data_IF_894661856399
#
_entry.id   IF_894661856399
#
_cell.length_a   1.000
_cell.length_b   1.000
_cell.length_c   1.000
_cell.angle_alpha   90.00
_cell.angle_beta   90.00
_cell.angle_gamma   90.00
#
_symmetry.space_group_name_H-M   'P 1'
#
loop_
_entity.id
_entity.type
_entity.pdbx_description
1 polymer ?
#
# COMPACT_ATOMS: atom_id res chain seq x y z
N UNK A 1 10.47 -15.95 -4.89
CA UNK A 1 10.11 -17.46 -5.23
C UNK A 1 9.11 -18.10 -3.95
N UNK A 2 8.21 -18.86 -3.86
CA UNK A 2 7.13 -19.62 -3.00
C UNK A 2 8.38 -21.21 -2.08
N UNK A 3 8.22 -20.86 -0.88
CA UNK A 3 8.16 -22.25 -0.16
C UNK A 3 7.23 -22.75 0.51
N UNK A 4 6.82 -23.87 0.73
CA UNK A 4 5.92 -25.14 1.47
C UNK A 4 6.99 -26.10 2.34
N UNK A 5 6.98 -25.71 3.46
CA UNK A 5 7.02 -27.24 4.13
C UNK A 5 5.24 -27.85 4.31
N UNK A 6 5.57 -29.42 4.49
CA UNK A 6 4.86 -30.39 4.88
C UNK A 6 3.98 -30.44 6.99
N UNK A 7 3.00 -30.54 7.10
CA UNK A 7 2.69 -30.26 8.56
C UNK A 7 3.61 -30.70 9.47
N UNK A 8 4.14 -32.14 9.00
CA UNK A 8 5.60 -32.98 9.76
C UNK A 8 6.54 -32.22 10.12
N UNK A 9 7.00 -31.37 9.58
CA UNK A 9 7.60 -30.52 9.73
C UNK A 9 8.04 -28.82 9.96
N UNK A 10 6.38 -28.22 10.06
CA UNK A 10 5.89 -27.41 10.46
C UNK A 10 6.73 -26.87 11.61
N UNK A 11 6.93 -27.43 12.82
CA UNK A 11 7.18 -26.93 13.59
C UNK A 11 8.63 -26.56 14.14
N UNK A 12 9.19 -27.01 13.30
CA UNK A 12 10.64 -27.32 13.14
C UNK A 12 10.86 -25.74 12.66
N UNK A 13 10.35 -25.84 11.15
CA UNK A 13 10.80 -24.28 10.81
C UNK A 13 10.00 -23.48 10.90
N UNK A 14 8.87 -23.38 12.14
CA UNK A 14 8.13 -22.17 12.48
C UNK A 14 9.43 -21.80 13.53
N UNK A 15 10.75 -22.54 14.17
CA UNK A 15 11.57 -22.08 15.47
C UNK A 15 12.48 -21.51 14.52
N UNK A 16 12.93 -22.21 13.42
CA UNK A 16 13.93 -21.62 12.64
C UNK A 16 14.16 -20.58 11.80
N UNK A 17 12.68 -20.04 11.22
CA UNK A 17 12.28 -18.97 10.08
C UNK A 17 12.07 -18.02 10.78
N UNK A 18 12.52 -17.14 11.05
CA UNK A 18 11.99 -15.69 11.63
C UNK A 18 11.89 -14.59 10.40
N UNK A 19 10.26 -14.05 10.63
CA UNK A 19 10.46 -12.93 9.35
C UNK A 19 11.44 -11.89 9.42
N UNK A 20 11.99 -11.04 8.20
CA UNK A 20 12.74 -10.29 8.09
C UNK A 20 14.39 -10.40 8.70
N UNK A 21 14.72 -11.96 8.09
CA UNK A 21 15.86 -12.52 8.52
C UNK A 21 16.43 -12.99 6.90
N UNK A 22 17.62 -13.05 6.96
CA UNK A 22 17.81 -13.62 5.76
C UNK A 22 18.34 -15.27 5.32
N UNK A 23 18.23 -16.01 4.73
CA UNK A 23 18.59 -17.16 4.93
C UNK A 23 19.17 -18.13 4.06
N UNK A 24 19.80 -18.66 4.19
CA UNK A 24 20.41 -19.97 3.15
C UNK A 24 19.77 -21.13 3.29
N UNK A 25 19.19 -20.91 2.41
CA UNK A 25 18.73 -22.74 1.99
C UNK A 25 19.25 -23.82 1.05
N UNK A 26 19.25 -25.09 1.41
CA UNK A 26 19.93 -26.06 0.76
C UNK A 26 19.46 -27.59 0.75
N UNK A 27 19.35 -28.32 0.37
CA UNK A 27 18.97 -29.66 0.12
C UNK A 27 17.45 -29.82 0.42
N UNK A 28 16.56 -28.63 -0.31
CA UNK A 28 15.15 -28.42 -0.62
C UNK A 28 15.03 -29.32 -2.10
N UNK A 29 13.45 -29.58 -1.80
CA UNK A 29 13.25 -30.18 -3.53
C UNK A 29 12.12 -28.96 -4.22
N UNK A 30 12.63 -29.04 -5.65
CA UNK A 30 11.74 -28.29 -6.50
C UNK A 30 10.71 -28.73 -6.91
N UNK A 31 9.31 -28.18 -7.15
CA UNK A 31 8.00 -28.41 -7.70
C UNK A 31 7.56 -27.56 -8.78
N UNK A 32 6.70 -28.15 -9.74
CA UNK A 32 5.61 -27.69 -9.96
C UNK A 32 4.73 -26.68 -9.08
N UNK A 33 4.88 -25.20 -9.31
CA UNK A 33 3.78 -24.36 -8.60
C UNK A 33 2.71 -24.76 -8.18
N UNK A 34 1.78 -24.12 -6.86
CA UNK A 34 0.32 -25.26 -6.94
C UNK A 34 -0.96 -24.30 -8.20
N UNK A 35 -1.51 -24.75 -7.97
CA UNK A 35 -3.05 -24.31 -8.73
C UNK A 35 -3.57 -22.75 -7.97
N UNK A 36 -3.27 -23.03 -7.05
CA UNK A 36 -3.82 -21.94 -5.83
C UNK A 36 -2.87 -21.14 -4.93
N UNK A 37 -3.31 -20.04 -4.32
CA UNK A 37 -2.71 -19.69 -3.17
C UNK A 37 -1.40 -19.07 -3.56
N UNK A 38 -0.86 -18.80 -5.03
CA UNK A 38 0.51 -18.65 -5.12
C UNK A 38 0.66 -16.63 -4.57
N UNK A 39 1.72 -16.89 -4.07
CA UNK A 39 2.03 -15.00 -3.91
C UNK A 39 3.22 -14.81 -4.92
N UNK A 40 3.87 -15.23 -5.62
CA UNK A 40 4.51 -14.65 -6.85
C UNK A 40 4.53 -15.38 -7.85
N UNK A 41 4.58 -14.85 -9.58
CA UNK A 41 4.60 -15.56 -10.93
C UNK A 41 5.94 -16.16 -10.82
N UNK A 42 5.87 -17.46 -9.92
CA UNK A 42 6.75 -18.13 -10.47
C UNK A 42 6.49 -19.26 -10.96
N UNK A 43 6.45 -19.74 -12.12
CA UNK A 43 6.24 -21.96 -12.42
C UNK A 43 6.38 -22.29 -11.41
N UNK A 44 7.85 -22.14 -10.45
CA UNK A 44 8.40 -23.50 -9.77
C UNK A 44 8.15 -23.24 -8.17
N UNK A 45 8.15 -23.97 -7.50
CA UNK A 45 8.23 -23.85 -5.79
C UNK A 45 9.28 -24.86 -5.16
N UNK A 46 9.76 -24.28 -4.08
CA UNK A 46 10.27 -24.79 -3.09
C UNK A 46 9.59 -25.49 -1.94
N UNK A 47 9.84 -26.90 -1.70
CA UNK A 47 9.57 -28.02 -1.45
C UNK A 47 10.40 -28.10 0.01
N UNK A 48 9.96 -28.33 1.06
CA UNK A 48 11.10 -28.11 2.48
C UNK A 48 10.75 -29.19 3.30
N UNK A 49 11.46 -30.20 2.80
CA UNK A 49 11.08 -31.70 3.37
C UNK A 49 12.20 -32.01 4.30
N UNK A 50 12.41 -32.44 5.13
CA UNK A 50 12.94 -33.60 6.55
C UNK A 50 14.82 -32.76 6.27
N UNK A 51 15.03 -33.21 5.02
CA UNK A 51 16.71 -33.01 4.50
C UNK A 51 16.73 -31.59 4.10
N UNK A 52 15.97 -30.53 4.39
CA UNK A 52 16.16 -29.29 3.71
C UNK A 52 17.06 -28.36 4.72
N UNK A 53 18.28 -27.78 4.70
CA UNK A 53 18.92 -27.21 5.99
C UNK A 53 18.53 -25.57 5.75
N UNK A 54 18.58 -24.98 6.62
CA UNK A 54 18.31 -23.59 7.01
C UNK A 54 19.38 -23.22 7.88
N UNK A 55 20.24 -21.95 7.27
CA UNK A 55 21.26 -21.40 7.77
C UNK A 55 21.15 -19.85 7.86
N UNK A 56 20.50 -19.05 8.94
CA UNK A 56 20.62 -17.88 9.24
C UNK A 56 21.68 -17.61 8.63
N UNK A 57 21.81 -16.31 8.37
CA UNK A 57 23.20 -15.15 7.52
C UNK A 57 22.86 -14.37 8.79
N UNK A 58 24.07 -13.87 8.97
CA UNK A 58 24.32 -12.82 10.10
C UNK A 58 24.15 -11.03 9.07
N UNK A 59 22.97 -10.31 9.88
CA UNK A 59 23.32 -8.79 9.38
C UNK A 59 24.69 -8.30 9.45
N UNK A 60 25.61 -8.40 8.84
CA UNK A 60 27.27 -7.58 8.77
C UNK A 60 27.24 -7.38 6.81
N UNK A 61 26.43 -8.06 6.27
CA UNK A 61 26.59 -7.85 4.40
C UNK A 61 25.47 -7.13 4.20
N UNK A 62 25.45 -5.92 3.86
CA UNK A 62 24.51 -5.37 3.35
C UNK A 62 24.02 -5.81 1.93
N UNK A 63 22.62 -6.53 2.31
CA UNK A 63 22.44 -8.07 1.55
C UNK A 63 21.55 -7.00 0.49
N UNK A 64 21.70 -7.49 -0.56
CA UNK A 64 21.03 -7.02 -1.66
C UNK A 64 19.90 -7.18 -1.81
N UNK A 65 19.12 -8.29 -0.56
CA UNK A 65 18.09 -8.74 -1.22
C UNK A 65 16.92 -7.59 -0.61
N UNK A 66 15.91 -7.47 -1.17
CA UNK A 66 15.15 -6.44 -0.95
C UNK A 66 13.95 -6.85 0.21
N UNK A 67 13.76 -6.07 1.62
CA UNK A 67 13.08 -6.99 2.50
C UNK A 67 11.46 -7.03 2.17
N UNK A 68 11.47 -6.11 0.90
CA UNK A 68 9.76 -6.20 0.54
C UNK A 68 9.97 -6.74 -0.86
N UNK A 69 8.79 -7.16 -1.76
CA UNK A 69 8.71 -7.47 -2.72
C UNK A 69 7.04 -7.40 -3.28
N UNK A 70 6.23 -6.44 -3.85
CA UNK A 70 5.18 -6.73 -4.24
C UNK A 70 4.41 -6.71 -5.85
N UNK A 71 3.72 -7.23 -5.97
CA UNK A 71 3.37 -7.25 -7.47
C UNK A 71 1.28 -6.29 -7.30
N UNK A 72 1.90 -5.46 -7.21
CA UNK A 72 1.00 -4.25 -7.30
C UNK A 72 -0.51 -4.03 -8.81
N UNK A 73 -1.91 -4.37 -8.08
CA UNK A 73 -2.41 -4.79 -8.94
C UNK A 73 -3.43 -3.34 -9.23
N UNK A 74 -3.45 -2.16 -9.87
CA UNK A 74 -4.49 -1.47 -10.31
C UNK A 74 -6.12 -1.65 -10.29
N UNK A 75 -6.54 -0.39 -9.32
CA UNK A 75 -7.21 -0.66 -8.53
C UNK A 75 -8.85 -1.13 -10.14
N UNK A 76 -8.42 -0.55 -11.08
CA UNK A 76 -9.45 -0.81 -12.42
C UNK A 76 -9.37 -2.43 -12.80
N UNK A 77 -8.23 -3.02 -12.80
CA UNK A 77 -7.90 -3.67 -12.78
C UNK A 77 -8.18 -5.34 -12.03
N UNK A 78 -7.99 -4.85 -10.31
CA UNK A 78 -8.89 -5.79 -9.32
C UNK A 78 -10.34 -6.37 -9.61
N UNK A 79 -11.09 -5.80 -10.94
CA UNK A 79 -12.08 -6.82 -10.97
C UNK A 79 -11.86 -8.14 -11.79
N UNK A 80 -11.36 -8.15 -12.30
CA UNK A 80 -10.50 -9.38 -13.40
C UNK A 80 -10.11 -10.32 -12.19
N UNK A 81 -9.47 -9.75 -10.98
CA UNK A 81 -9.17 -11.24 -9.80
C UNK A 81 -10.26 -11.56 -9.19
N UNK A 82 -11.47 -11.27 -9.33
CA UNK A 82 -13.01 -11.92 -8.66
C UNK A 82 -12.63 -13.44 -8.67
N UNK A 83 -12.87 -13.75 -7.38
CA UNK A 83 -13.07 -15.58 -7.44
C UNK A 83 -11.60 -16.15 -7.83
N UNK A 84 -10.52 -15.34 -8.56
CA UNK A 84 -9.37 -16.19 -8.66
C UNK A 84 -8.50 -16.17 -7.34
N UNK A 85 -8.26 -17.53 -7.32
CA UNK A 85 -7.39 -17.67 -6.12
C UNK A 85 -6.15 -18.36 -6.08
N UNK A 86 -5.58 -18.16 -7.44
CA UNK A 86 -4.58 -18.96 -8.15
C UNK A 86 -3.59 -17.95 -8.00
N UNK A 87 -3.48 -16.80 -7.51
CA UNK A 87 -2.64 -15.43 -7.35
C UNK A 87 -3.03 -14.80 -6.04
N UNK A 88 -2.15 -14.65 -5.20
CA UNK A 88 -2.42 -13.76 -4.79
C UNK A 88 -2.69 -11.82 -5.33
N UNK A 89 -3.35 -11.21 -4.04
CA UNK A 89 -3.51 -9.81 -4.93
C UNK A 89 -2.98 -9.06 -3.99
N UNK A 90 -1.92 -7.84 -4.29
CA UNK A 90 -1.45 -6.65 -3.81
C UNK A 90 -1.93 -5.68 -4.22
N UNK A 91 -2.28 -5.03 -3.03
CA UNK A 91 -2.78 -3.17 -3.49
C UNK A 91 -2.36 -2.26 -2.32
N UNK A 92 -2.03 -0.91 -3.00
CA UNK A 92 -1.47 -0.10 -2.52
C UNK A 92 -2.51 0.86 -2.75
N UNK A 93 -3.06 2.34 -2.02
CA UNK A 93 -3.45 3.29 -1.79
C UNK A 93 -3.56 4.16 -0.57
N UNK A 94 -3.81 4.81 -0.45
CA UNK A 94 -4.81 6.45 0.75
C UNK A 94 -5.39 5.64 1.22
N UNK A 95 -5.15 5.90 2.56
CA UNK A 95 -6.55 5.78 3.60
C UNK A 95 -7.52 6.37 3.11
N UNK A 96 -8.60 6.52 3.21
CA UNK A 96 -9.69 7.72 2.94
C UNK A 96 -10.23 7.64 4.17
N UNK A 97 -10.39 6.68 4.92
CA UNK A 97 -11.95 6.04 5.97
C UNK A 97 -11.50 4.81 6.34
N UNK A 98 -11.76 4.63 7.89
CA UNK A 98 -11.75 3.52 8.07
C UNK A 98 -12.84 3.20 8.85
N UNK A 99 -13.79 2.03 8.81
CA UNK A 99 -14.84 1.55 9.15
C UNK A 99 -14.64 1.27 11.14
N UNK A 100 -15.78 1.27 12.10
CA UNK A 100 -15.49 0.83 13.17
C UNK A 100 -15.96 -1.08 13.27
N UNK A 101 -15.24 -1.94 14.45
CA UNK A 101 -14.90 -3.34 14.21
C UNK A 101 -15.95 -3.64 14.10
N UNK A 102 -16.20 -4.30 12.69
CA UNK A 102 -17.63 -5.35 12.38
C UNK A 102 -17.27 -7.05 12.45
N UNK A 103 -18.59 -7.76 12.83
CA UNK A 103 -18.67 -8.76 13.24
C UNK A 103 -19.33 -9.46 12.19
N UNK A 104 -18.36 -10.42 11.44
CA UNK A 104 -19.19 -11.45 10.36
C UNK A 104 -19.22 -13.18 10.77
N UNK A 105 -20.09 -13.46 10.63
CA UNK A 105 -20.58 -15.13 10.36
C UNK A 105 -20.10 -15.76 9.42
N UNK A 106 -18.68 -16.69 9.57
CA UNK A 106 -18.23 -17.70 8.94
C UNK A 106 -19.26 -18.93 8.51
N UNK A 107 -19.49 -18.95 7.33
CA UNK A 107 -20.06 -20.14 6.85
C UNK A 107 -19.17 -21.55 6.42
N UNK A 108 -20.05 -22.54 7.47
CA UNK A 108 -18.58 -23.22 7.96
C UNK A 108 -18.78 -24.04 9.33
N UNK A 109 -18.44 -25.16 9.22
CA UNK A 109 -18.66 -26.22 10.85
C UNK A 109 -17.97 -24.82 12.03
N UNK A 110 -18.61 -24.97 13.31
CA UNK A 110 -18.87 -23.82 13.89
C UNK A 110 -18.71 -22.83 13.84
N UNK A 111 -20.03 -21.81 13.57
CA UNK A 111 -20.13 -20.54 13.67
C UNK A 111 -19.25 -20.15 14.60
N UNK A 112 -18.26 -19.60 14.05
CA UNK A 112 -17.26 -18.39 14.47
C UNK A 112 -17.98 -16.86 14.39
N UNK A 113 -18.13 -16.30 15.19
CA UNK A 113 -17.97 -14.53 14.93
C UNK A 113 -16.52 -14.52 14.93
N UNK A 114 -16.04 -14.01 13.39
CA UNK A 114 -15.09 -13.45 12.98
C UNK A 114 -15.32 -11.85 12.94
N UNK A 115 -14.32 -11.34 14.18
CA UNK A 115 -14.27 -9.72 13.59
C UNK A 115 -14.01 -9.21 12.12
N UNK A 116 -14.34 -8.14 11.69
CA UNK A 116 -13.63 -7.69 10.43
C UNK A 116 -13.59 -6.18 10.56
N UNK A 117 -12.32 -5.70 10.01
CA UNK A 117 -12.55 -3.80 9.68
C UNK A 117 -12.17 -3.58 8.26
N UNK A 118 -13.10 -2.81 7.97
CA UNK A 118 -13.20 -2.31 6.25
C UNK A 118 -12.37 -1.09 6.11
N UNK A 119 -11.86 -0.85 5.42
CA UNK A 119 -10.82 0.36 4.97
C UNK A 119 -11.08 0.61 3.61
N UNK A 120 -11.35 2.37 3.30
CA UNK A 120 -11.29 3.00 2.20
C UNK A 120 -10.52 3.16 1.67
N UNK A 121 -9.81 2.79 0.70
CA UNK A 121 -8.77 3.26 0.14
C UNK A 121 -8.73 4.19 -1.37
N UNK A 122 -7.63 5.26 -1.30
CA UNK A 122 -7.90 5.92 -2.74
C UNK A 122 -6.19 5.69 -3.55
N UNK A 123 -6.58 5.71 -5.03
CA UNK A 123 -5.20 5.55 -5.58
C UNK A 123 -4.75 6.83 -6.11
N UNK A 124 -3.87 6.99 -7.09
CA UNK A 124 -3.27 8.25 -7.68
C UNK A 124 -4.32 9.19 -8.77
N UNK A 125 -5.23 8.41 -9.57
CA UNK A 125 -6.47 8.37 -9.88
C UNK A 125 -7.53 8.54 -9.32
N UNK A 126 -7.78 8.38 -8.19
CA UNK A 126 -8.91 9.14 -6.76
C UNK A 126 -9.96 7.80 -7.48
N UNK A 127 -9.84 6.38 -7.47
CA UNK A 127 -10.72 5.62 -7.50
C UNK A 127 -10.81 4.89 -6.47
N UNK A 128 -11.85 4.38 -5.46
CA UNK A 128 -12.11 3.87 -4.44
C UNK A 128 -11.83 2.53 -4.51
N UNK A 129 -11.30 2.10 -3.44
CA UNK A 129 -10.90 0.62 -3.66
C UNK A 129 -11.51 0.15 -1.84
N UNK A 130 -12.56 -0.91 -1.27
CA UNK A 130 -12.72 -1.35 -0.16
C UNK A 130 -11.85 -2.14 -0.06
N UNK A 131 -10.90 -2.54 1.70
CA UNK A 131 -10.31 -3.20 1.54
C UNK A 131 -11.15 -4.21 2.94
N UNK A 132 -11.09 -5.11 3.22
CA UNK A 132 -11.34 -6.08 4.47
C UNK A 132 -10.53 -6.86 5.05
N UNK A 133 -10.27 -6.81 6.70
CA UNK A 133 -9.16 -7.36 7.18
C UNK A 133 -10.09 -8.20 7.91
N UNK A 134 -9.60 -9.08 8.46
CA UNK A 134 -10.57 -10.29 8.98
C UNK A 134 -9.60 -10.47 10.23
N UNK A 135 -10.40 -11.43 10.95
CA UNK A 135 -9.73 -11.80 12.46
C UNK A 135 -8.96 -11.24 12.84
N UNK A 136 -7.56 -10.93 13.03
CA UNK A 136 -6.36 -10.77 14.39
C UNK A 136 -5.62 -9.49 13.44
N UNK A 137 -5.76 -9.68 12.09
CA UNK A 137 -5.27 -8.76 11.44
C UNK A 137 -6.52 -7.33 11.40
N UNK A 138 -7.62 -7.45 11.19
CA UNK A 138 -8.56 -6.03 11.51
C UNK A 138 -8.42 -6.10 13.11
N UNK A 139 -8.65 -6.61 13.96
CA UNK A 139 -8.64 -6.39 15.77
C UNK A 139 -7.26 -5.47 16.15
N UNK A 140 -6.01 -6.03 15.21
CA UNK A 140 -4.70 -5.43 15.65
C UNK A 140 -4.27 -4.39 15.36
N UNK A 141 -5.56 -3.88 14.13
CA UNK A 141 -5.08 -2.89 13.09
C UNK A 141 -5.67 -1.38 14.30
N UNK A 142 -4.64 -0.67 14.47
CA UNK A 142 -4.16 0.53 15.33
C UNK A 142 -5.52 1.89 14.52
N UNK A 143 -6.59 1.84 14.35
CA UNK A 143 -7.57 2.57 13.95
C UNK A 143 -7.61 4.52 14.29
N UNK A 144 -6.96 4.34 15.53
CA UNK A 144 -7.17 5.65 16.20
C UNK A 144 -5.57 6.20 15.90
N UNK A 145 -4.57 5.60 15.95
CA UNK A 145 -3.57 6.10 15.26
C UNK A 145 -3.65 6.84 13.77
N UNK A 146 -4.01 5.33 13.38
CA UNK A 146 -4.23 5.86 11.40
C UNK A 146 -5.03 6.84 11.27
N UNK A 147 -6.04 7.15 12.45
CA UNK A 147 -7.00 8.52 11.57
C UNK A 147 -6.21 9.58 12.54
N UNK A 148 -5.46 9.89 13.20
CA UNK A 148 -4.93 11.09 14.16
C UNK A 148 -3.88 11.30 13.16
N UNK A 149 -2.98 10.48 12.91
CA UNK A 149 -1.87 10.55 11.90
C UNK A 149 -1.98 10.83 10.58
N UNK A 150 -3.39 10.61 10.00
CA UNK A 150 -4.07 11.06 8.67
C UNK A 150 -4.81 12.31 8.75
N UNK A 151 -4.82 13.24 9.63
CA UNK A 151 -5.30 14.56 9.74
C UNK A 151 -4.56 15.27 9.55
N UNK A 152 -2.45 15.15 9.55
CA UNK A 152 -1.81 15.92 9.71
C UNK A 152 -0.92 15.53 8.00
N UNK A 153 -1.13 14.12 7.93
CA UNK A 153 -0.14 13.60 6.70
C UNK A 153 -1.24 12.53 6.33
N UNK A 154 -1.11 12.73 4.95
CA UNK A 154 -1.82 11.21 3.91
C UNK A 154 -1.39 9.95 4.66
N UNK A 155 -1.74 8.58 4.86
CA UNK A 155 -1.06 7.59 5.34
C UNK A 155 -1.33 6.72 4.11
N UNK A 156 -0.75 6.27 3.80
CA UNK A 156 -0.49 5.19 2.07
C UNK A 156 -0.22 4.14 3.03
N UNK A 157 -1.28 3.01 2.68
CA UNK A 157 -1.26 1.57 2.92
C UNK A 157 -0.78 0.83 1.64
N UNK A 158 -0.06 -0.66 1.71
CA UNK A 158 0.58 -1.62 1.01
C UNK A 158 -0.58 -2.77 1.53
N UNK A 159 -1.36 -3.11 0.99
CA UNK A 159 -2.06 -4.90 1.57
C UNK A 159 -1.41 -5.80 0.96
N UNK A 160 -0.50 -6.87 1.27
CA UNK A 160 -0.21 -7.71 0.30
C UNK A 160 -0.71 -9.22 0.91
N UNK A 161 -0.77 -10.23 -0.22
CA UNK A 161 -1.12 -11.60 -0.31
C UNK A 161 -3.25 -11.36 0.30
N UNK A 162 -3.79 -10.37 -0.61
CA UNK A 162 -5.02 -10.59 -0.52
C UNK A 162 -6.06 -11.49 -1.34
N UNK A 163 -7.12 -11.49 -1.27
CA UNK A 163 -7.91 -12.05 -2.62
C UNK A 163 -9.08 -11.10 -2.94
N UNK A 164 -9.40 -11.28 -4.18
CA UNK A 164 -10.57 -10.69 -4.51
C UNK A 164 -11.97 -10.87 -4.37
N UNK A 165 -12.88 -10.35 -3.75
CA UNK A 165 -14.85 -11.45 -4.14
C UNK A 165 -15.48 -10.07 -4.34
N UNK A 166 -16.51 -10.26 -5.32
CA UNK A 166 -17.29 -9.27 -4.92
C UNK A 166 -18.56 -9.41 -3.60
N UNK A 167 -18.78 -8.82 -3.25
CA UNK A 167 -19.77 -8.27 -2.49
C UNK A 167 -20.38 -6.65 -2.00
N UNK A 168 -21.39 -6.36 -2.25
CA UNK A 168 -21.70 -5.21 -2.61
C UNK A 168 -20.76 -4.37 -3.50
N UNK A 169 -20.06 -5.12 -4.58
CA UNK A 169 -18.74 -3.73 -4.82
C UNK A 169 -17.86 -5.09 -4.61
N UNK A 170 -16.51 -4.98 -5.25
CA UNK A 170 -15.12 -5.33 -5.56
C UNK A 170 -14.59 -5.03 -3.99
N UNK A 171 -14.67 -6.03 -3.48
CA UNK A 171 -13.62 -6.36 -2.04
C UNK A 171 -12.09 -6.48 -2.13
N UNK A 172 -10.75 -5.96 -1.83
CA UNK A 172 -9.79 -6.81 -1.73
C UNK A 172 -9.80 -7.18 0.07
N UNK A 173 -9.87 -8.40 -0.03
CA UNK A 173 -9.45 -9.17 1.72
C UNK A 173 -8.68 -9.92 1.97
N UNK A 174 -8.30 -9.83 3.33
CA UNK A 174 -7.60 -10.14 3.92
C UNK A 174 -7.38 -11.87 3.87
N UNK A 175 -6.24 -12.57 4.15
CA UNK A 175 -6.42 -14.41 3.95
C UNK A 175 -5.12 -14.32 5.03
N UNK A 176 -5.12 -15.78 5.68
CA UNK A 176 -3.91 -15.98 6.77
C UNK A 176 -2.27 -15.73 6.08
N UNK A 177 -2.35 -15.42 4.74
CA UNK A 177 -0.66 -15.12 4.28
C UNK A 177 -0.95 -13.65 3.90
N UNK A 178 -1.92 -12.50 4.37
CA UNK A 178 -2.19 -11.23 4.48
C UNK A 178 -1.43 -10.55 4.88
N UNK A 179 -0.66 -9.34 4.64
CA UNK A 179 0.28 -8.51 5.77
C UNK A 179 -0.22 -7.21 4.92
N UNK A 180 -0.25 -6.03 6.88
CA UNK A 180 -0.23 -4.55 5.57
C UNK A 180 0.83 -3.73 6.25
N UNK A 181 1.16 -2.73 5.57
CA UNK A 181 1.92 -1.92 5.70
C UNK A 181 1.87 -0.58 5.30
N UNK A 182 1.97 0.52 6.49
CA UNK A 182 1.61 1.92 6.86
C UNK A 182 2.95 2.76 6.37
N UNK A 183 2.94 3.11 4.87
CA UNK A 183 4.46 4.39 5.22
C UNK A 183 5.71 3.50 4.88
N UNK A 184 5.44 2.85 4.34
CA UNK A 184 6.57 1.55 3.67
C UNK A 184 7.70 3.04 2.81
N UNK A 185 8.81 3.01 3.25
CA UNK A 185 9.95 3.45 2.67
C UNK A 185 10.04 2.84 1.20
N UNK A 186 9.28 3.42 -0.05
CA UNK A 186 9.26 2.84 -1.29
C UNK A 186 8.53 3.96 -2.24
N UNK A 187 9.13 4.04 -3.61
CA UNK A 187 9.03 4.68 -4.45
C UNK A 187 7.35 4.72 -4.54
N UNK A 188 6.49 3.74 -4.39
CA UNK A 188 5.23 3.62 -5.25
C UNK A 188 4.33 4.46 -3.75
N UNK A 189 4.82 3.93 -2.45
CA UNK A 189 4.01 4.97 -1.86
C UNK A 189 4.44 6.60 -1.48
N UNK A 190 5.50 7.16 -1.85
CA UNK A 190 6.27 8.12 -2.09
C UNK A 190 5.29 8.60 -3.32
N UNK A 191 4.79 8.23 -4.33
CA UNK A 191 4.00 9.02 -5.45
C UNK A 191 2.98 9.63 -5.06
N UNK A 192 1.68 8.37 -3.65
CA UNK A 192 0.92 8.44 -3.32
C UNK A 192 0.94 9.49 -2.33
N UNK A 193 1.85 10.04 -1.90
CA UNK A 193 1.83 11.12 -0.65
C UNK A 193 1.98 11.92 -1.78
N UNK A 194 2.93 12.35 -2.22
CA UNK A 194 3.33 13.66 -3.16
C UNK A 194 2.27 13.83 -4.33
N UNK A 195 1.35 14.74 -3.27
CA UNK A 195 -0.17 15.45 -3.89
C UNK A 195 0.16 16.61 -3.76
N UNK A 196 -0.25 17.79 -4.56
CA UNK A 196 -0.63 18.94 -4.58
C UNK A 196 -1.63 19.50 -3.07
N UNK A 197 -1.21 20.55 -1.81
CA UNK A 197 -2.28 20.70 -1.17
C UNK A 197 -2.01 22.50 -1.72
N UNK A 198 -2.87 23.09 -2.40
CA UNK A 198 -2.33 24.31 -2.79
C UNK A 198 -3.10 25.03 -2.32
N UNK A 199 -3.37 25.95 -1.29
CA UNK A 199 -3.66 26.89 -0.95
C UNK A 199 -3.64 28.18 -1.43
N UNK A 200 -5.01 28.82 -2.36
CA UNK A 200 -5.24 30.18 -3.44
C UNK A 200 -5.94 30.47 -3.12
N UNK A 201 -5.38 32.01 -3.34
CA UNK A 201 -6.33 33.20 -3.04
C UNK A 201 -6.96 33.60 -4.57
N UNK A 202 -7.96 33.33 -4.80
CA UNK A 202 -8.44 33.69 -6.06
C UNK A 202 -9.68 35.31 -6.15
N UNK A 203 -9.35 36.07 -6.96
CA UNK A 203 -10.23 36.92 -7.47
C UNK A 203 -11.15 37.86 -8.46
N UNK A 204 -12.18 37.72 -8.12
CA UNK A 204 -13.05 38.82 -9.74
C UNK A 204 -12.59 40.01 -9.00
N UNK A 205 -13.71 40.21 -10.00
CA UNK A 205 -14.39 41.98 -10.07
C UNK A 205 -15.25 42.16 -8.77
N UNK A 206 -15.83 41.41 -8.00
CA UNK A 206 -16.50 41.12 -6.53
C UNK A 206 -15.75 41.24 -5.41
N UNK A 207 -14.41 40.39 -5.54
CA UNK A 207 -13.48 40.59 -4.20
C UNK A 207 -12.65 39.51 -4.41
N UNK A 208 -11.95 38.85 -3.18
CA UNK A 208 -10.99 37.83 -2.91
C UNK A 208 -11.75 36.38 -2.21
N UNK A 209 -11.28 35.42 -2.47
CA UNK A 209 -11.69 34.01 -1.91
C UNK A 209 -10.21 33.54 -1.66
N UNK A 210 -10.29 33.14 -0.65
CA UNK A 210 -9.43 31.57 -0.25
C UNK A 210 -9.55 30.23 -0.34
N UNK A 211 -9.04 29.59 -1.76
CA UNK A 211 -9.44 28.21 -1.83
C UNK A 211 -8.22 26.89 -1.39
N UNK A 212 -8.68 25.78 -1.24
CA UNK A 212 -7.50 25.01 -1.21
C UNK A 212 -8.30 24.10 -2.38
N UNK A 213 -7.25 23.62 -3.18
CA UNK A 213 -6.95 23.14 -4.59
C UNK A 213 -6.09 21.97 -4.41
N UNK A 214 -7.01 21.02 -4.52
CA UNK A 214 -5.77 19.70 -4.36
C UNK A 214 -5.43 18.52 -5.86
N UNK A 215 -4.68 18.28 -5.80
CA UNK A 215 -4.01 17.44 -6.10
C UNK A 215 -4.15 17.67 -8.24
N UNK A 216 -5.08 16.75 -8.72
CA UNK A 216 -5.17 16.89 -10.24
C UNK A 216 -5.33 18.54 -10.47
N UNK A 217 -6.24 19.20 -10.09
CA UNK A 217 -6.65 20.44 -10.58
C UNK A 217 -5.38 21.39 -10.10
N UNK A 218 -4.44 21.35 -9.39
CA UNK A 218 -3.22 21.98 -9.06
C UNK A 218 -2.27 21.78 -10.36
N UNK A 219 -2.24 20.13 -10.41
CA UNK A 219 -0.90 20.05 -11.17
C UNK A 219 -1.31 20.53 -12.96
N UNK A 220 -3.10 20.59 -13.15
CA UNK A 220 -3.54 21.33 -14.54
C UNK A 220 -2.67 22.69 -14.53
N UNK A 221 -3.43 23.46 -13.01
CA UNK A 221 -2.88 24.79 -12.84
C UNK A 221 -1.76 25.24 -13.02
N UNK A 222 -0.79 24.41 -12.66
CA UNK A 222 0.46 24.88 -12.10
C UNK A 222 1.34 23.70 -13.20
N UNK A 223 0.91 23.03 -14.37
CA UNK A 223 1.35 22.61 -14.97
C UNK A 223 2.40 21.73 -14.94
N UNK A 224 3.33 21.36 -13.87
CA UNK A 224 4.81 20.56 -13.32
C UNK A 224 3.63 19.40 -11.97
N UNK A 225 4.38 18.32 -12.18
CA UNK A 225 3.93 17.26 -10.82
C UNK A 225 4.30 17.92 -9.29
N UNK A 226 3.68 17.40 -8.46
CA UNK A 226 4.17 17.25 -7.02
C UNK A 226 5.52 17.33 -7.03
N UNK A 227 6.13 16.13 -7.05
CA UNK A 227 7.51 15.43 -7.30
C UNK A 227 8.67 16.47 -8.04
N UNK A 228 8.45 17.05 -8.79
CA UNK A 228 9.37 17.45 -9.39
C UNK A 228 9.93 19.14 -8.72
N UNK A 229 8.87 19.60 -8.14
CA UNK A 229 8.53 20.65 -7.27
C UNK A 229 9.37 20.47 -5.60
N UNK A 230 9.46 19.17 -5.58
CA UNK A 230 9.66 18.94 -4.18
C UNK A 230 11.40 18.90 -4.20
N UNK A 231 12.29 18.57 -5.26
CA UNK A 231 13.71 18.18 -5.48
C UNK A 231 14.00 19.53 -5.67
N UNK A 232 13.60 21.12 -5.80
CA UNK A 232 13.91 22.22 -6.08
C UNK A 232 13.40 22.87 -4.26
N UNK A 233 14.56 22.65 -4.11
CA UNK A 233 13.82 22.90 -2.46
C UNK A 233 14.44 24.36 -1.65
N UNK A 234 14.70 25.45 -2.88
CA UNK A 234 14.90 26.73 -2.72
C UNK A 234 13.72 27.40 -3.15
N UNK A 235 12.84 28.33 -2.63
CA UNK A 235 11.32 28.70 -2.88
C UNK A 235 11.67 29.82 -3.85
N UNK A 236 13.08 29.67 -4.43
CA UNK A 236 13.51 30.86 -5.68
C UNK A 236 13.27 30.00 -7.07
N UNK A 237 13.16 28.24 -6.78
CA UNK A 237 13.81 27.75 -7.86
C UNK A 237 12.18 27.52 -8.21
N UNK A 238 11.05 27.22 -7.09
CA UNK A 238 9.56 27.12 -7.51
C UNK A 238 9.35 28.32 -8.57
N UNK A 239 9.48 28.99 -8.58
CA UNK A 239 8.69 30.00 -9.59
C UNK A 239 9.27 30.00 -10.79
N UNK A 240 10.96 29.59 -10.95
CA UNK A 240 11.01 29.37 -12.21
C UNK A 240 10.97 27.83 -13.03
N UNK A 241 11.03 27.46 -12.22
CA UNK A 241 10.19 25.60 -12.78
C UNK A 241 8.43 26.18 -13.36
N UNK A 242 7.90 26.44 -12.65
CA UNK A 242 6.65 27.04 -13.06
C UNK A 242 6.55 27.93 -13.97
N UNK A 243 7.63 29.00 -14.08
CA UNK A 243 7.44 29.85 -15.37
C UNK A 243 8.28 28.95 -16.45
N UNK A 244 8.98 28.03 -16.62
CA UNK A 244 9.52 27.64 -17.67
C UNK A 244 8.53 26.56 -18.52
N UNK A 245 7.54 26.20 -18.06
CA UNK A 245 6.41 25.47 -17.99
C UNK A 245 4.74 26.14 -18.34
N UNK A 246 4.93 27.63 -18.11
CA UNK A 246 4.01 28.72 -18.16
C UNK A 246 4.27 29.46 -19.18
N UNK A 247 4.32 29.27 -21.01
CA UNK A 247 4.98 30.76 -21.85
C UNK A 247 3.63 31.86 -21.99
N UNK A 248 2.60 32.07 -21.07
CA UNK A 248 1.79 32.68 -21.55
C UNK A 248 0.62 32.83 -20.20
N UNK A 249 0.47 32.76 -18.82
CA UNK A 249 -0.09 32.91 -17.79
C UNK A 249 0.85 33.22 -16.67
N UNK A 250 0.83 34.16 -16.04
CA UNK A 250 1.28 34.93 -15.03
C UNK A 250 1.04 34.33 -13.90
N UNK A 251 1.57 33.34 -13.14
CA UNK A 251 1.45 32.83 -11.40
C UNK A 251 2.46 33.73 -10.71
N UNK A 252 2.08 34.49 -9.86
CA UNK A 252 2.58 35.04 -9.01
C UNK A 252 2.73 34.10 -7.94
N UNK A 253 3.68 33.49 -7.46
CA UNK A 253 4.45 32.85 -6.39
C UNK A 253 4.59 33.62 -5.07
N UNK A 254 3.98 33.70 -4.08
CA UNK A 254 4.66 34.90 -3.23
C UNK A 254 4.76 34.00 -1.84
N UNK A 255 5.54 34.52 -1.12
CA UNK A 255 6.43 33.80 0.32
C UNK A 255 4.82 33.85 0.91
N UNK A 256 4.31 32.80 1.93
CA UNK A 256 3.11 32.74 3.46
C UNK A 256 3.91 33.74 4.02
N UNK A 257 3.11 34.93 4.85
CA UNK A 257 3.14 35.62 6.05
C UNK A 257 2.66 33.96 7.11
N UNK A 258 3.25 33.85 8.00
CA UNK A 258 2.45 32.67 8.90
C UNK A 258 1.76 33.89 10.22
N UNK A 259 1.36 33.90 9.73
CA UNK A 259 0.21 33.97 11.18
C UNK A 259 -0.04 33.08 12.06
N UNK A 260 0.66 33.91 13.34
CA UNK A 260 0.62 32.56 14.40
C UNK A 260 -0.88 32.59 15.34
N UNK A 261 -0.98 31.52 15.05
CA UNK A 261 -2.26 31.02 16.14
C UNK A 261 -1.21 30.34 17.59
#
# INVERSE_FOLDING_TARGET
>A
MQARAPPSYMKRFQRQLVEGKVYALSNFMVWTKMKCYMACRNGLMIYMGGQTVVDEISDGTDSSIPLHSFEFVDFGNVPSRNRDNSLFTDVIGQIVSIEEEGQAWKSGEASRNISFRNLHLRDLRGRPMLVTLYGDLGRNFDAEKVVKQGREVSIVAVFAGMLVQLYNGFTVRSTSASKYYLDLDILEVQELRTRYKLDAVMQDATGTMNIMIFDKPVKKLVGVSAEELVEDTAGEQISAVISSHHQSRALLVGPTEGDSW
#
